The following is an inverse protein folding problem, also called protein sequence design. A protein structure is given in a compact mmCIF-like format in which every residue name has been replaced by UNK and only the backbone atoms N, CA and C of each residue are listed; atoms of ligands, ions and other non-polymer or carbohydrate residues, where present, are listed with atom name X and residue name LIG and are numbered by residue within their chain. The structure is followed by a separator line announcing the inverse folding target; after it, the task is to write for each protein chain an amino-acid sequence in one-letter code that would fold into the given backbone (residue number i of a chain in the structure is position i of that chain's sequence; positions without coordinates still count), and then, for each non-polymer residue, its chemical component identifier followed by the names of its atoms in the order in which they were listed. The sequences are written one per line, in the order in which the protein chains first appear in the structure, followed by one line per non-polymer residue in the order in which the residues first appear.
data_IF_067323832832
#
_entry.id   IF_067323832832
#
_cell.length_a   1.000
_cell.length_b   1.000
_cell.length_c   1.000
_cell.angle_alpha   90.00
_cell.angle_beta   90.00
_cell.angle_gamma   90.00
#
_symmetry.space_group_name_H-M   'P 1'
#
loop_
_entity.id
_entity.type
_entity.pdbx_description
1 polymer ?
#
# COMPACT_ATOMS: atom_id res chain seq x y z
N UNK A 1 -0.93 -24.26 9.30
CA UNK A 1 -1.03 -23.66 8.01
C UNK A 1 -0.50 -22.10 7.50
N UNK A 2 -0.06 -22.09 6.01
CA UNK A 2 1.32 -20.72 6.39
C UNK A 2 0.25 -19.33 6.63
N UNK A 3 1.17 -18.58 7.37
CA UNK A 3 0.44 -17.46 8.00
C UNK A 3 0.61 -16.13 6.64
N UNK A 4 -1.06 -15.72 6.68
CA UNK A 4 -0.81 -14.84 5.86
C UNK A 4 -0.17 -13.53 6.17
N UNK A 5 0.78 -13.30 5.13
CA UNK A 5 1.59 -11.78 5.28
C UNK A 5 0.17 -10.54 5.20
N UNK A 6 -0.05 -9.94 6.56
CA UNK A 6 -0.80 -8.43 6.36
C UNK A 6 0.57 -7.36 5.94
N UNK A 7 0.17 -6.61 5.52
CA UNK A 7 1.11 -5.44 4.39
C UNK A 7 -0.05 -4.29 4.60
N UNK A 8 0.83 -3.53 5.03
CA UNK A 8 -0.41 -1.96 4.97
C UNK A 8 1.08 -1.13 4.30
N UNK A 9 0.16 -0.66 2.96
CA UNK A 9 0.81 0.32 2.05
C UNK A 9 0.38 1.44 2.36
N UNK A 10 1.21 3.10 3.10
CA UNK A 10 1.00 3.99 3.13
C UNK A 10 1.71 4.72 2.47
N UNK A 11 0.99 6.24 2.42
CA UNK A 11 1.55 7.74 1.46
C UNK A 11 1.01 8.43 2.54
N UNK A 12 1.37 9.70 1.76
CA UNK A 12 0.57 11.47 2.53
C UNK A 12 -0.86 10.88 2.53
N UNK A 13 -1.83 10.78 0.67
CA UNK A 13 -2.77 11.27 0.81
C UNK A 13 -3.71 9.95 0.79
N UNK A 14 -2.74 8.89 0.71
CA UNK A 14 -4.02 7.43 0.76
C UNK A 14 -5.15 8.09 -0.64
N UNK A 15 -4.99 8.44 -1.81
CA UNK A 15 -6.07 8.36 -3.04
C UNK A 15 -6.07 7.76 -3.99
N UNK A 16 -4.76 7.63 -4.54
CA UNK A 16 -3.72 6.79 -5.62
C UNK A 16 -2.90 5.40 -4.90
N UNK A 17 -1.97 6.49 -4.83
CA UNK A 17 -0.26 5.05 -4.52
C UNK A 17 -0.71 4.27 -3.83
N UNK A 18 -1.05 4.39 -2.58
CA UNK A 18 -1.35 3.70 -1.31
C UNK A 18 -2.67 2.22 -1.73
N UNK A 19 -3.89 2.82 -2.07
CA UNK A 19 -5.20 2.27 -2.61
C UNK A 19 -4.83 0.91 -3.64
N UNK A 20 -4.08 1.35 -4.95
CA UNK A 20 -4.06 0.88 -6.32
C UNK A 20 -2.83 -0.18 -5.58
N UNK A 21 -1.64 -0.07 -4.59
CA UNK A 21 -0.89 -0.82 -4.28
C UNK A 21 -1.33 -1.69 -3.81
N UNK A 22 -1.93 -1.71 -2.62
CA UNK A 22 -3.05 -2.80 -1.58
C UNK A 22 -3.79 -3.60 -2.74
N UNK A 23 -4.78 -3.19 -3.72
CA UNK A 23 -5.48 -3.56 -4.61
C UNK A 23 -4.11 -4.60 -5.83
N UNK A 24 -3.54 -3.97 -6.20
CA UNK A 24 -2.34 -5.04 -6.78
C UNK A 24 -1.86 -6.09 -6.03
N UNK A 25 -1.17 -6.00 -4.94
CA UNK A 25 -0.44 -6.95 -3.90
C UNK A 25 -1.94 -8.12 -3.56
N UNK A 26 -3.03 -7.98 -3.60
CA UNK A 26 -4.38 -8.78 -3.20
C UNK A 26 -4.53 -9.94 -4.41
N UNK A 27 -4.56 -8.89 -5.79
CA UNK A 27 -4.75 -9.57 -7.01
C UNK A 27 -3.64 -10.80 -7.36
N UNK A 28 -2.19 -10.01 -7.05
CA UNK A 28 -1.24 -10.80 -7.14
C UNK A 28 -1.30 -12.35 -6.30
N UNK A 29 -1.32 -11.96 -5.22
CA UNK A 29 -0.88 -12.91 -4.25
C UNK A 29 -2.01 -13.67 -3.16
N UNK A 30 -3.08 -13.18 -3.27
CA UNK A 30 -3.96 -14.09 -2.39
C UNK A 30 -4.01 -15.68 -3.08
N UNK A 31 -4.69 -16.71 -1.73
CA UNK A 31 -4.72 -15.59 -0.53
C UNK A 31 -3.47 -15.95 0.46
N UNK A 32 -2.32 -15.91 -0.09
CA UNK A 32 -1.08 -15.66 0.89
C UNK A 32 -0.82 -13.90 1.44
N UNK A 33 -1.12 -12.91 1.29
CA UNK A 33 -1.35 -11.74 1.14
C UNK A 33 -2.77 -11.18 1.30
N UNK A 34 -2.86 -9.95 2.74
CA UNK A 34 -4.02 -9.50 2.98
C UNK A 34 -3.09 -7.89 3.05
N UNK A 35 -3.52 -7.14 2.14
CA UNK A 35 -3.60 -6.13 2.11
C UNK A 35 -4.35 -4.79 2.39
N UNK A 36 -3.61 -3.19 3.38
CA UNK A 36 -4.35 -2.50 4.13
C UNK A 36 -3.59 -1.30 3.48
N UNK A 37 -4.55 -0.24 3.41
CA UNK A 37 -3.89 0.55 2.69
C UNK A 37 -3.95 2.37 3.86
N UNK A 38 -3.62 2.93 4.30
CA UNK A 38 -3.69 4.32 4.84
C UNK A 38 -2.59 5.68 4.62
N UNK A 39 -3.11 6.72 5.08
CA UNK A 39 -2.65 7.80 4.73
C UNK A 39 -2.38 9.19 6.30
N UNK A 40 -0.89 9.71 5.91
CA UNK A 40 -1.12 10.88 6.85
C UNK A 40 -2.27 11.60 6.59
N UNK A 41 -2.31 12.38 5.66
CA UNK A 41 -3.51 13.65 5.29
C UNK A 41 -4.43 12.79 4.56
N UNK A 42 -5.27 11.85 4.46
CA UNK A 42 -5.97 11.11 3.61
C UNK A 42 -6.78 12.37 3.29
N UNK A 43 -7.07 11.44 1.43
CA UNK A 43 -7.92 12.50 0.68
C UNK A 43 -8.68 11.18 -0.23
N UNK A 44 -10.04 11.63 -0.40
CA UNK A 44 -10.92 10.95 -1.10
C UNK A 44 -10.28 10.36 -2.43
N UNK A 45 -10.10 8.60 -2.56
CA UNK A 45 -9.75 8.34 -3.69
C UNK A 45 -10.23 9.12 -4.86
N UNK A 46 -10.36 8.81 -5.65
CA UNK A 46 -10.60 9.43 -7.76
C UNK A 46 -11.69 8.62 -8.00
N UNK A 47 -12.77 8.19 -8.99
CA UNK A 47 -13.76 7.35 -8.91
C UNK A 47 -12.94 6.88 -10.11
N UNK A 48 -11.73 7.17 -10.66
CA UNK A 48 -10.91 6.18 -11.31
C UNK A 48 -9.95 4.62 -10.83
N UNK A 49 -9.47 5.66 -9.56
CA UNK A 49 -8.75 4.34 -8.68
C UNK A 49 -9.69 3.56 -8.06
N UNK A 50 -11.08 4.22 -8.01
CA UNK A 50 -12.15 2.93 -7.13
C UNK A 50 -12.19 2.25 -8.36
N UNK A 51 -12.78 2.46 -9.21
CA UNK A 51 -13.10 1.56 -10.54
C UNK A 51 -11.69 0.50 -10.80
N UNK A 52 -10.37 0.99 -10.74
CA UNK A 52 -9.76 0.25 -10.89
C UNK A 52 -9.22 -0.74 -9.82
N UNK A 53 -9.22 -0.61 -8.75
CA UNK A 53 -9.11 -0.71 -7.28
C UNK A 53 -10.61 -2.44 -7.85
N UNK A 54 -11.66 -1.86 -7.78
CA UNK A 54 -12.83 -2.81 -8.29
C UNK A 54 -12.52 -4.22 -9.01
N UNK A 55 -12.22 -3.95 -10.39
CA UNK A 55 -11.71 -4.41 -11.19
C UNK A 55 -11.06 -5.40 -11.02
N UNK A 56 -9.62 -5.17 -10.22
CA UNK A 56 -8.34 -5.95 -9.99
C UNK A 56 -8.94 -6.80 -8.83
N UNK A 57 -9.23 -6.71 -7.74
CA UNK A 57 -9.90 -7.72 -6.66
C UNK A 57 -11.30 -8.24 -6.61
N UNK A 58 -12.35 -7.23 -7.31
CA UNK A 58 -13.95 -7.42 -6.87
C UNK A 58 -14.49 -7.35 -5.96
N UNK A 59 -13.40 -6.23 -5.17
CA UNK A 59 -14.59 -5.66 -3.91
C UNK A 59 -13.11 -4.20 -3.36
N UNK A 60 -13.83 -3.43 -2.89
CA UNK A 60 -13.77 -2.26 -2.45
C UNK A 60 -11.84 -2.17 -1.35
N UNK A 61 -11.57 -1.43 -1.66
CA UNK A 61 -10.34 -1.43 -1.00
C UNK A 61 -10.58 -1.52 0.67
N UNK A 62 -9.26 -2.12 1.11
CA UNK A 62 -9.29 -2.10 2.76
C UNK A 62 -8.53 -1.01 3.06
N UNK A 63 -9.62 0.15 3.08
CA UNK A 63 -8.63 1.77 3.89
C UNK A 63 -8.95 1.71 5.23
N UNK A 64 -7.71 1.71 5.74
CA UNK A 64 -7.49 2.24 7.46
C UNK A 64 -7.71 3.56 8.00
N UNK A 65 -8.35 3.86 8.85
CA UNK A 65 -9.04 5.16 9.13
C UNK A 65 -8.23 5.51 10.24
N UNK A 66 -7.68 5.10 11.20
CA UNK A 66 -7.15 5.02 12.41
C UNK A 66 -6.08 3.89 12.40
N UNK A 67 -4.43 4.11 12.53
CA UNK A 67 -3.35 3.11 12.94
C UNK A 67 -3.37 2.26 13.59
N UNK A 68 -4.37 3.03 14.84
CA UNK A 68 -4.64 2.29 16.14
C UNK A 68 -5.59 1.23 15.92
N UNK A 69 -6.64 0.84 14.89
CA UNK A 69 -7.37 -0.57 14.60
C UNK A 69 -5.96 -1.52 13.84
N UNK A 70 -4.80 -0.99 13.47
CA UNK A 70 -3.99 -2.00 12.43
C UNK A 70 -3.00 -2.65 13.60
N UNK A 71 -2.22 -2.14 14.50
CA UNK A 71 -1.42 -2.32 15.33
C UNK A 71 -1.82 -3.83 16.18
N UNK A 72 -3.51 -3.26 16.64
CA UNK A 72 -3.76 -5.09 17.27
C UNK A 72 -3.95 -5.99 16.13
N UNK A 73 -3.66 -5.84 14.61
CA UNK A 73 -3.87 -6.45 13.59
C UNK A 73 -2.55 -7.38 13.15
N UNK A 74 -1.65 -7.32 13.44
CA UNK A 74 -0.05 -7.82 13.35
C UNK A 74 0.22 -7.92 12.00
N UNK A 75 0.43 -6.07 11.33
CA UNK A 75 1.02 -6.52 10.63
C UNK A 75 2.46 -6.79 10.00
N UNK A 76 2.70 -7.42 9.53
CA UNK A 76 3.98 -7.78 9.09
C UNK A 76 5.02 -7.32 8.30
N UNK A 77 5.01 -5.71 7.77
CA UNK A 77 5.30 -5.05 6.24
C UNK A 77 4.84 -4.06 6.19
N UNK A 78 4.89 -2.78 6.31
CA UNK A 78 4.36 -1.75 6.13
C UNK A 78 5.31 -1.02 5.15
N UNK A 79 4.80 -0.91 3.77
CA UNK A 79 5.26 -0.20 2.33
C UNK A 79 5.08 1.21 2.22
N UNK A 80 6.01 2.09 2.58
CA UNK A 80 5.81 3.37 2.52
C UNK A 80 6.24 4.28 1.07
N UNK A 81 5.31 4.89 0.24
CA UNK A 81 5.07 5.29 -0.81
C UNK A 81 5.45 6.86 -1.14
N UNK A 82 6.52 7.10 -1.23
CA UNK A 82 6.38 8.75 -1.22
C UNK A 82 7.48 9.19 -2.47
N UNK A 83 7.75 10.36 -3.11
CA UNK A 83 8.24 11.02 -3.53
C UNK A 83 9.55 10.73 -2.46
N UNK A 84 10.77 10.44 -3.32
CA UNK A 84 11.94 10.81 -2.48
C UNK A 84 11.89 12.36 -1.82
N UNK A 85 11.58 13.05 -2.48
CA UNK A 85 11.27 14.94 -2.02
C UNK A 85 10.49 15.14 -0.71
N UNK A 86 9.59 14.42 -0.60
CA UNK A 86 8.50 14.36 0.24
C UNK A 86 8.51 13.31 1.18
N UNK A 87 9.50 11.96 1.19
CA UNK A 87 9.84 11.37 2.46
C UNK A 87 9.87 12.12 4.03
N UNK A 88 8.36 12.61 3.96
CA UNK A 88 8.32 13.27 5.22
C UNK A 88 8.54 12.87 7.09
N UNK A 89 9.38 13.25 7.21
CA UNK A 89 9.61 12.60 8.51
C UNK A 89 8.77 12.80 9.34
N UNK A 90 7.32 13.00 9.18
CA UNK A 90 6.12 12.92 9.56
C UNK A 90 5.10 11.65 10.10
N UNK A 91 5.84 11.32 8.67
CA UNK A 91 5.36 9.70 8.10
C UNK A 91 5.98 8.13 9.19
N UNK A 92 7.60 8.83 8.61
CA UNK A 92 8.11 7.85 9.70
C UNK A 92 7.94 7.74 11.25
N UNK A 93 7.76 9.01 12.02
CA UNK A 93 7.52 9.78 13.45
C UNK A 93 6.16 8.66 13.13
N UNK A 94 5.02 9.07 12.83
CA UNK A 94 3.51 8.49 12.95
C UNK A 94 3.51 7.04 12.57
N UNK A 95 4.27 5.87 12.04
CA UNK A 95 4.21 4.90 11.95
C UNK A 95 5.06 4.66 13.21
N UNK A 96 6.39 4.67 13.73
CA UNK A 96 6.86 4.64 14.78
C UNK A 96 6.06 4.70 16.07
N UNK A 97 4.73 5.58 16.05
CA UNK A 97 3.65 5.43 17.67
C UNK A 97 3.09 4.28 17.50
N UNK A 98 2.29 3.66 16.38
CA UNK A 98 1.49 2.35 16.14
C UNK A 98 2.74 0.90 16.04
N UNK A 99 3.93 1.16 15.25
CA UNK A 99 4.33 -0.34 15.01
C UNK A 99 6.14 0.45 15.17
N UNK A 100 6.79 -0.26 16.36
CA UNK A 100 7.73 -0.97 16.65
C UNK A 100 8.97 -1.46 16.52
N UNK A 101 8.23 -2.81 15.81
CA UNK A 101 8.78 -4.14 15.33
C UNK A 101 8.33 -4.42 13.79
N UNK A 102 7.99 -3.48 13.62
CA UNK A 102 7.57 -3.96 11.73
C UNK A 102 8.41 -3.75 10.64
N UNK A 103 8.57 -4.65 10.15
CA UNK A 103 9.45 -4.16 9.12
C UNK A 103 9.01 -3.19 7.83
N UNK A 104 9.73 -2.33 7.50
CA UNK A 104 9.33 -0.84 6.73
C UNK A 104 10.13 -0.99 5.81
N UNK A 105 9.60 -0.83 4.55
CA UNK A 105 10.12 -0.89 3.47
C UNK A 105 9.97 0.87 2.79
N UNK A 106 10.91 1.25 2.24
CA UNK A 106 10.72 2.74 1.17
C UNK A 106 10.74 2.45 -0.37
N UNK A 107 9.38 2.93 -0.90
CA UNK A 107 9.63 3.31 -2.42
C UNK A 107 9.57 4.55 -2.57
N UNK A 108 10.55 4.97 -3.89
CA UNK A 108 10.52 5.99 -4.59
C UNK A 108 9.20 5.91 -5.68
N UNK A 109 8.34 6.68 -5.35
CA UNK A 109 7.06 6.36 -6.28
C UNK A 109 6.48 8.06 -6.11
N UNK A 110 6.59 8.91 -7.48
CA UNK A 110 5.85 9.89 -7.56
C UNK A 110 4.65 10.33 -7.48
N UNK A 111 3.96 11.18 -6.99
CA UNK A 111 2.42 10.98 -7.40
C UNK A 111 2.06 11.32 -8.35
N UNK A 112 1.31 10.36 -9.14
CA UNK A 112 0.81 10.89 -10.80
C UNK A 112 0.10 12.12 -10.70
N UNK A 113 0.14 12.72 -11.89
CA UNK A 113 -0.38 13.96 -12.55
C UNK A 113 -1.43 14.12 -13.18
N UNK A 114 -1.67 12.71 -14.27
CA UNK A 114 -2.43 12.27 -14.73
C UNK A 114 -3.11 11.18 -15.20
N UNK A 115 -3.98 10.54 -16.45
CA UNK A 115 -3.75 8.88 -16.38
C UNK A 115 -2.84 8.44 -17.01
N UNK A 116 -1.66 8.72 -17.40
CA UNK A 116 -0.85 8.25 -18.00
C UNK A 116 0.50 7.70 -16.43
N UNK A 117 0.71 9.24 -15.95
CA UNK A 117 1.17 8.93 -14.62
C UNK A 117 0.80 7.23 -13.75
N UNK A 118 -0.82 7.31 -13.83
CA UNK A 118 -1.57 6.20 -12.98
C UNK A 118 -0.91 4.63 -14.06
N UNK A 119 -0.95 4.65 -14.97
CA UNK A 119 -0.77 3.53 -15.87
C UNK A 119 0.85 3.15 -15.47
N UNK A 120 1.49 4.17 -15.28
CA UNK A 120 3.54 4.10 -15.22
C UNK A 120 3.03 3.59 -13.89
N UNK A 121 2.86 3.62 -12.68
CA UNK A 121 2.67 3.70 -11.39
C UNK A 121 2.11 2.64 -11.27
N UNK A 122 0.65 2.56 -12.02
CA UNK A 122 0.82 0.90 -12.26
C UNK A 122 1.56 -0.33 -12.13
N UNK A 123 2.23 -0.36 -13.28
CA UNK A 123 2.90 -1.13 -14.05
C UNK A 123 3.92 -1.13 -13.47
N UNK A 124 4.83 -0.43 -12.76
CA UNK A 124 5.88 0.08 -11.95
C UNK A 124 5.47 -0.65 -10.06
N UNK A 125 4.23 -0.49 -9.54
CA UNK A 125 3.91 -1.16 -8.33
C UNK A 125 3.94 -2.52 -8.63
N UNK A 126 2.98 -3.05 -10.47
CA UNK A 126 2.96 -4.54 -9.97
C UNK A 126 4.24 -5.26 -10.35
N UNK A 127 5.46 -4.63 -10.75
CA UNK A 127 6.95 -5.59 -11.24
C UNK A 127 7.11 -5.43 -9.49
N UNK A 128 7.49 -4.22 -9.06
CA UNK A 128 8.18 -4.14 -7.88
C UNK A 128 7.35 -5.28 -6.64
N UNK A 129 6.39 -5.39 -6.83
CA UNK A 129 4.80 -6.31 -6.13
C UNK A 129 5.49 -7.53 -6.22
N UNK A 130 5.71 -7.97 -7.64
CA UNK A 130 6.30 -9.42 -8.14
C UNK A 130 7.28 -9.58 -7.40
N UNK A 131 8.60 -9.11 -7.51
CA UNK A 131 9.88 -9.12 -7.21
C UNK A 131 9.92 -9.55 -5.69
N UNK A 132 8.84 -8.46 -5.07
CA UNK A 132 9.34 -9.17 -3.35
C UNK A 132 8.20 -9.77 -3.16
N UNK A 133 7.75 -10.43 -3.94
CA UNK A 133 6.94 -12.07 -3.72
C UNK A 133 7.38 -13.44 -3.58
N UNK A 134 8.04 -12.80 -5.04
CA UNK A 134 8.83 -14.08 -5.42
C UNK A 134 9.89 -14.34 -4.62
N UNK A 135 10.77 -13.23 -4.11
CA UNK A 135 11.78 -13.26 -2.93
C UNK A 135 11.72 -13.72 -1.78
N UNK A 136 9.72 -13.17 -1.41
CA UNK A 136 9.17 -14.04 -0.07
C UNK A 136 8.42 -15.69 0.21
N UNK A 137 8.82 -15.85 -0.84
CA UNK A 137 8.18 -17.22 -1.51
C UNK A 137 6.68 -17.36 -1.45
N UNK A 138 5.67 -16.02 -1.97
CA UNK A 138 4.12 -15.71 -1.27
C UNK A 138 3.76 -16.10 -3.18
N UNK A 139 4.56 -16.02 -3.93
CA UNK A 139 3.94 -16.44 -5.33
C UNK A 139 4.62 -18.04 -5.51
#
# INVERSE_FOLDING_TARGET
MPSVLRILFFCRHNSVRAPLAAALAESIAAPKVEAFCAGLDALPMTPEVESTIVNLTGAAPKVVAELADLSAEGIGLIVVLSDKTHASPAIGAKLDEYFTDTEVVEWDMPAPTDDEDIKHLEIELAERLRLMFLARHLL
#
